data_IF_695370546029
#
_entry.id   IF_695370546029
#
_cell.length_a   1.000
_cell.length_b   1.000
_cell.length_c   1.000
_cell.angle_alpha   90.00
_cell.angle_beta   90.00
_cell.angle_gamma   90.00
#
_symmetry.space_group_name_H-M   'P 1'
#
loop_
_entity.id
_entity.type
_entity.pdbx_description
1 polymer ?
#
# COMPACT_ATOMS: atom_id res chain seq x y z
N UNK A 1 -12.90 16.47 -5.49
CA UNK A 1 -13.56 15.15 -5.52
C UNK A 1 -14.03 13.85 -4.59
N UNK A 2 -14.04 13.96 -3.21
CA UNK A 2 -14.14 13.07 -1.96
C UNK A 2 -15.92 13.84 -1.72
N UNK A 3 -16.20 15.08 -1.63
CA UNK A 3 -16.98 15.73 -1.30
C UNK A 3 -18.11 15.72 -2.35
N UNK A 4 -17.62 15.69 -3.96
CA UNK A 4 -18.50 15.73 -4.93
C UNK A 4 -19.13 14.07 -4.79
N UNK A 5 -18.15 13.01 -4.67
CA UNK A 5 -18.31 11.98 -4.66
C UNK A 5 -19.64 11.19 -3.62
N UNK A 6 -19.09 12.07 -2.49
CA UNK A 6 -20.39 11.56 -1.42
C UNK A 6 -21.61 12.76 -1.54
N UNK A 7 -21.92 13.64 -2.69
CA UNK A 7 -23.43 14.41 -2.97
C UNK A 7 -23.67 13.94 -4.36
N UNK A 8 -23.11 12.81 -5.03
CA UNK A 8 -23.57 12.38 -6.38
C UNK A 8 -23.30 11.29 -6.70
N UNK A 9 -24.15 10.24 -6.52
CA UNK A 9 -24.02 8.61 -6.29
C UNK A 9 -23.58 8.44 -8.11
N UNK A 10 -23.73 9.21 -9.17
CA UNK A 10 -23.38 8.81 -10.50
C UNK A 10 -21.86 9.49 -11.17
N UNK A 11 -21.33 10.13 -10.16
CA UNK A 11 -19.89 10.77 -9.95
C UNK A 11 -19.10 9.63 -9.32
N UNK A 12 -19.26 9.60 -8.10
CA UNK A 12 -19.13 8.33 -6.95
C UNK A 12 -18.81 7.08 -8.35
N UNK A 13 -19.99 6.44 -8.67
CA UNK A 13 -19.77 5.74 -9.80
C UNK A 13 -18.84 5.52 -10.89
N UNK A 14 -18.25 6.46 -11.63
CA UNK A 14 -17.59 7.04 -12.86
C UNK A 14 -16.59 7.35 -11.84
N UNK A 15 -16.38 7.58 -10.88
CA UNK A 15 -15.17 7.52 -9.85
C UNK A 15 -14.46 6.01 -9.62
N UNK A 16 -15.53 5.39 -8.97
CA UNK A 16 -15.25 3.74 -8.73
C UNK A 16 -14.30 3.06 -9.88
N UNK A 17 -15.13 3.28 -11.44
CA UNK A 17 -15.41 2.97 -12.60
C UNK A 17 -13.65 2.96 -13.00
N UNK A 18 -13.62 4.50 -12.86
CA UNK A 18 -12.25 5.18 -13.27
C UNK A 18 -10.94 4.52 -12.82
N UNK A 19 -11.07 4.27 -11.14
CA UNK A 19 -10.09 3.58 -10.49
C UNK A 19 -9.62 2.26 -10.66
N UNK A 20 -10.69 1.53 -11.41
CA UNK A 20 -10.64 -0.28 -11.66
C UNK A 20 -9.77 0.13 -13.24
N UNK A 21 -10.17 0.67 -14.06
CA UNK A 21 -9.48 1.25 -15.30
C UNK A 21 -7.82 1.79 -15.23
N UNK A 22 -7.83 2.35 -14.07
CA UNK A 22 -6.91 2.94 -13.68
C UNK A 22 -5.50 1.71 -13.42
N UNK A 23 -6.15 1.30 -12.18
CA UNK A 23 -5.42 -0.34 -11.82
C UNK A 23 -5.56 -1.37 -12.88
N UNK A 24 -6.48 -1.82 -13.51
CA UNK A 24 -5.65 -2.73 -14.68
C UNK A 24 -5.09 -2.14 -15.84
N UNK A 25 -4.48 -0.77 -16.37
CA UNK A 25 -3.63 -0.11 -16.74
C UNK A 25 -2.25 -0.70 -16.10
N UNK A 26 -1.87 0.01 -14.73
CA UNK A 26 -1.09 0.03 -14.10
C UNK A 26 -0.47 -1.84 -14.44
N UNK A 27 -0.92 -2.72 -14.07
CA UNK A 27 -0.79 -4.28 -14.14
C UNK A 27 -0.46 -4.49 -15.34
N UNK A 28 -1.07 -4.38 -16.97
CA UNK A 28 -0.78 -4.44 -17.86
C UNK A 28 0.25 -4.13 -18.03
N UNK A 29 0.80 -2.98 -17.54
CA UNK A 29 2.01 -2.07 -18.09
C UNK A 29 3.34 -2.92 -16.81
N UNK A 30 3.01 -3.67 -15.64
CA UNK A 30 3.76 -4.27 -14.97
C UNK A 30 4.03 -5.52 -15.92
N UNK A 31 3.02 -6.18 -16.07
CA UNK A 31 3.26 -7.62 -17.46
C UNK A 31 3.88 -7.48 -18.85
N UNK A 32 3.83 -6.42 -19.08
CA UNK A 32 4.37 -6.12 -20.36
C UNK A 32 6.18 -5.77 -19.94
N UNK A 33 6.31 -5.52 -19.09
CA UNK A 33 7.58 -5.02 -18.13
C UNK A 33 8.09 -6.68 -17.92
N UNK A 34 7.40 -7.77 -17.29
CA UNK A 34 8.90 -8.89 -17.18
C UNK A 34 9.08 -8.82 -18.86
N UNK A 35 8.73 -8.92 -19.77
CA UNK A 35 9.78 -9.56 -20.58
C UNK A 35 10.35 -8.41 -21.37
N UNK A 36 10.63 -6.70 -21.19
CA UNK A 36 10.76 -5.73 -21.25
C UNK A 36 12.71 -6.00 -21.32
N UNK A 37 13.44 -5.31 -22.06
CA UNK A 37 15.00 -5.32 -21.71
C UNK A 37 14.80 -4.70 -20.97
N UNK A 38 14.34 -3.30 -20.25
CA UNK A 38 14.63 -2.26 -19.79
C UNK A 38 13.06 -2.22 -18.57
N UNK A 39 13.03 -3.04 -17.41
CA UNK A 39 11.70 -2.44 -16.47
C UNK A 39 12.33 -2.10 -14.97
N UNK A 40 11.89 -0.71 -14.76
CA UNK A 40 12.29 -0.37 -13.57
C UNK A 40 11.15 -0.91 -12.25
N UNK A 41 11.24 -2.25 -11.83
CA UNK A 41 10.75 -2.92 -11.22
C UNK A 41 10.57 -2.10 -10.01
N UNK A 42 11.07 -1.85 -9.03
CA UNK A 42 11.03 -1.65 -7.95
C UNK A 42 10.38 0.02 -7.73
N UNK A 43 10.53 0.90 -8.81
CA UNK A 43 9.62 2.12 -8.51
C UNK A 43 7.89 1.64 -9.15
N UNK A 44 8.07 0.67 -10.33
CA UNK A 44 6.72 0.63 -10.35
C UNK A 44 6.03 -0.39 -9.32
N UNK A 45 6.65 -1.30 -8.76
CA UNK A 45 6.36 -1.50 -7.24
C UNK A 45 5.96 -0.46 -6.35
N UNK A 46 6.71 0.50 -6.01
CA UNK A 46 6.36 1.74 -5.15
C UNK A 46 5.04 2.35 -5.63
N UNK A 47 5.20 2.52 -7.14
CA UNK A 47 3.95 3.02 -7.60
C UNK A 47 2.50 2.39 -7.26
N UNK A 48 2.95 1.20 -7.20
CA UNK A 48 1.72 0.17 -7.67
C UNK A 48 1.00 -0.03 -5.98
N UNK A 49 1.85 0.04 -5.09
CA UNK A 49 1.71 -0.12 -3.05
C UNK A 49 1.15 1.64 -2.81
N UNK A 50 1.53 2.40 -3.69
CA UNK A 50 1.47 3.55 -2.94
C UNK A 50 -0.50 4.24 -3.73
N UNK A 51 -0.46 3.74 -5.17
CA UNK A 51 -1.77 3.46 -5.65
C UNK A 51 -2.70 2.32 -5.10
N UNK A 52 -2.91 1.67 -4.87
CA UNK A 52 -3.61 0.51 -4.95
C UNK A 52 -3.04 -0.07 -3.49
N UNK A 53 -3.47 0.46 -2.39
CA UNK A 53 -2.62 0.32 -1.11
C UNK A 53 -3.40 -1.23 -0.72
N UNK A 54 -4.25 -1.47 -0.65
CA UNK A 54 -5.47 -2.64 -0.53
C UNK A 54 -5.07 -3.87 -1.21
N UNK A 55 -4.54 -4.03 -2.19
CA UNK A 55 -3.76 -5.08 -2.94
C UNK A 55 -2.36 -5.13 -3.03
N UNK A 56 -1.86 -4.34 -2.88
CA UNK A 56 -0.36 -4.14 -3.46
C UNK A 56 0.74 -4.25 -2.16
N UNK A 57 -0.60 -3.45 -0.62
CA UNK A 57 0.67 -3.29 0.07
C UNK A 57 1.14 -4.36 0.95
N UNK A 58 2.95 -4.03 1.05
CA UNK A 58 3.21 -5.28 1.48
C UNK A 58 3.16 -5.68 2.90
N UNK A 59 2.65 -7.00 3.65
CA UNK A 59 2.51 -7.25 4.56
C UNK A 59 2.89 -8.35 5.01
N UNK A 60 3.79 -7.88 6.45
CA UNK A 60 4.97 -8.54 7.06
C UNK A 60 3.88 -9.17 7.83
N UNK A 61 4.04 -10.39 8.57
CA UNK A 61 3.42 -11.32 9.74
C UNK A 61 4.80 -11.06 10.37
N UNK A 62 4.48 -10.54 11.85
CA UNK A 62 5.40 -10.44 12.87
C UNK A 62 5.20 -11.29 13.98
N UNK A 63 6.05 -12.51 13.78
CA UNK A 63 5.59 -13.53 14.93
C UNK A 63 7.16 -13.07 16.37
N UNK A 64 6.05 -12.81 17.41
CA UNK A 64 7.37 -12.78 18.71
C UNK A 64 8.12 -13.98 19.34
N UNK A 65 8.80 -13.42 20.42
CA UNK A 65 10.13 -14.47 20.46
C UNK A 65 9.24 -16.04 20.81
N UNK A 66 9.19 -16.87 20.24
CA UNK A 66 9.11 -18.34 20.56
C UNK A 66 7.87 -18.68 21.05
N UNK A 67 6.66 -17.35 20.95
CA UNK A 67 5.28 -18.14 21.62
C UNK A 67 5.35 -17.33 23.17
N UNK A 68 6.29 -16.82 24.08
CA UNK A 68 6.21 -16.58 25.32
C UNK A 68 6.32 -14.68 25.07
N UNK A 69 6.00 -14.39 26.91
CA UNK A 69 5.29 -13.13 26.60
C UNK A 69 6.95 -12.09 26.74
N UNK A 70 6.34 -10.88 25.38
CA UNK A 70 7.05 -9.98 25.08
C UNK A 70 7.82 -8.94 26.26
N UNK A 71 9.26 -9.47 26.66
CA UNK A 71 10.01 -8.54 27.95
C UNK A 71 9.90 -7.33 27.44
N UNK A 72 9.70 -6.07 28.52
CA UNK A 72 9.65 -4.46 28.32
C UNK A 72 10.68 -4.43 29.46
N UNK A 73 11.51 -3.44 29.12
CA UNK A 73 12.32 -2.90 30.09
C UNK A 73 12.69 -1.77 30.26
N UNK A 74 12.13 -0.95 31.42
CA UNK A 74 11.86 0.24 31.33
C UNK A 74 13.56 1.00 32.35
N UNK A 75 14.29 1.73 31.50
CA UNK A 75 15.42 2.68 32.24
C UNK A 75 14.37 3.77 32.63
N UNK A 76 14.87 4.29 34.13
CA UNK A 76 14.32 5.02 34.50
C UNK A 76 15.77 6.01 34.90
N UNK A 77 16.34 6.76 33.35
CA UNK A 77 17.24 7.72 33.53
C UNK A 77 16.78 8.85 33.70
N UNK A 78 16.76 9.50 35.04
CA UNK A 78 16.66 10.77 35.18
C UNK A 78 16.27 11.00 36.86
N UNK A 79 17.50 10.72 37.66
CA UNK A 79 17.48 11.22 39.04
C UNK A 79 19.12 11.54 39.39
N UNK A 80 18.67 12.80 39.32
CA UNK A 80 20.39 14.04 39.11
C UNK A 80 19.75 15.62 39.75
N UNK A 81 18.82 15.12 40.95
CA UNK A 81 18.59 16.97 41.18
C UNK A 81 20.09 17.15 42.69
#
# INVERSE_FOLDING_TARGET
>A
MRQWAERHEDFASALTRAKELEQAYWEELGEKGLFADRFNAPVWKMMMASRFRADYSPTTRIEGSGGGAIQITLSRDDEKL
#
